data_IF_149660765515
#
_entry.id   IF_149660765515
#
_cell.length_a   1.000
_cell.length_b   1.000
_cell.length_c   1.000
_cell.angle_alpha   90.00
_cell.angle_beta   90.00
_cell.angle_gamma   90.00
#
_symmetry.space_group_name_H-M   'P 1'
#
loop_
_entity.id
_entity.type
_entity.pdbx_description
1 polymer ?
#
# COMPACT_ATOMS: atom_id res chain seq x y z
N UNK A 1 20.90 5.24 -9.63
CA UNK A 1 20.35 4.55 -8.46
C UNK A 1 18.42 5.27 -8.95
N UNK A 2 17.89 4.72 -9.62
CA UNK A 2 16.18 5.16 -9.78
C UNK A 2 15.10 4.82 -10.07
N UNK A 3 15.55 4.29 -11.32
CA UNK A 3 14.87 2.93 -12.25
C UNK A 3 14.76 1.66 -11.02
N UNK A 4 15.27 1.07 -10.74
CA UNK A 4 15.66 -0.16 -9.70
C UNK A 4 14.23 -0.22 -8.80
N UNK A 5 14.18 0.55 -7.67
CA UNK A 5 13.08 1.21 -6.96
C UNK A 5 11.57 1.19 -7.53
N UNK A 6 11.55 1.67 -8.74
CA UNK A 6 9.98 1.78 -9.27
C UNK A 6 9.84 0.52 -10.06
N UNK A 7 10.84 0.30 -10.57
CA UNK A 7 10.08 -1.33 -11.22
C UNK A 7 10.31 -2.56 -9.99
N UNK A 8 11.80 -2.64 -8.70
CA UNK A 8 10.75 -3.12 -7.42
C UNK A 8 9.18 -3.46 -6.97
N UNK A 9 9.12 -1.83 -7.12
CA UNK A 9 7.70 -1.38 -6.73
C UNK A 9 6.26 -1.85 -7.20
N UNK A 10 6.57 -1.25 -8.84
CA UNK A 10 5.64 -2.11 -9.47
C UNK A 10 5.91 -3.72 -9.69
N UNK A 11 6.91 -4.46 -9.72
CA UNK A 11 6.74 -5.79 -9.05
C UNK A 11 6.20 -6.46 -8.54
N UNK A 12 6.05 -5.73 -7.27
CA UNK A 12 5.52 -6.03 -6.24
C UNK A 12 3.87 -5.50 -5.92
N UNK A 13 3.46 -4.97 -6.62
CA UNK A 13 1.49 -4.60 -6.98
C UNK A 13 1.55 -5.57 -8.16
N UNK A 14 2.28 -5.43 -9.11
CA UNK A 14 1.40 -6.68 -10.12
C UNK A 14 1.23 -8.70 -9.38
N UNK A 15 2.45 -8.37 -8.03
CA UNK A 15 2.11 -10.03 -7.08
C UNK A 15 1.59 -10.08 -6.30
N UNK A 16 0.93 -8.85 -5.61
CA UNK A 16 0.08 -8.78 -4.99
C UNK A 16 -1.28 -8.81 -5.65
N UNK A 17 -1.34 -7.59 -6.80
CA UNK A 17 -2.88 -7.81 -7.44
C UNK A 17 -3.48 -8.45 -8.05
N UNK A 18 -2.44 -9.82 -8.43
CA UNK A 18 -2.77 -11.01 -9.58
C UNK A 18 -3.59 -11.94 -8.19
N UNK A 19 -3.19 -11.45 -7.12
CA UNK A 19 -4.50 -12.35 -6.51
C UNK A 19 -5.52 -11.78 -6.23
N UNK A 20 -5.86 -11.12 -6.48
CA UNK A 20 -7.29 -10.31 -6.86
C UNK A 20 -7.71 -10.79 -8.35
N UNK A 21 -9.24 -11.88 -8.55
CA UNK A 21 -9.84 -11.92 -9.39
C UNK A 21 -10.49 -10.70 -9.94
N UNK A 22 -9.37 -9.81 -10.51
CA UNK A 22 -9.33 -8.69 -10.83
C UNK A 22 -9.78 -7.20 -10.04
N UNK A 23 -9.67 -6.22 -10.37
CA UNK A 23 -9.61 -5.03 -9.65
C UNK A 23 -10.93 -4.06 -9.89
N UNK A 24 -11.79 -3.66 -9.16
CA UNK A 24 -12.64 -2.19 -9.65
C UNK A 24 -12.02 -1.06 -9.69
N UNK A 25 -12.40 -0.72 -11.05
CA UNK A 25 -11.58 0.20 -11.34
C UNK A 25 -11.27 1.63 -10.67
N UNK A 26 -12.63 2.08 -9.85
CA UNK A 26 -12.84 2.76 -8.51
C UNK A 26 -11.93 2.46 -7.63
N UNK A 27 -11.72 1.68 -7.56
CA UNK A 27 -11.04 1.09 -5.91
C UNK A 27 -9.70 0.66 -6.42
N UNK A 28 -9.19 0.73 -7.45
CA UNK A 28 -7.18 0.59 -8.02
C UNK A 28 -6.82 1.41 -7.47
N UNK A 29 -7.33 2.60 -7.06
CA UNK A 29 -6.38 3.78 -6.47
C UNK A 29 -6.15 3.24 -5.24
N UNK A 30 -6.81 2.73 -4.24
CA UNK A 30 -6.92 2.58 -3.05
C UNK A 30 -5.67 1.33 -2.83
N UNK A 31 -6.12 0.10 -3.96
CA UNK A 31 -4.89 -1.13 -3.67
C UNK A 31 -3.85 -0.27 -3.98
N UNK A 32 -3.07 0.58 -5.21
CA UNK A 32 -2.25 1.15 -5.22
C UNK A 32 -1.60 1.76 -4.39
N UNK A 33 -2.26 2.55 -2.99
CA UNK A 33 -2.26 3.41 -1.66
C UNK A 33 -1.45 2.18 -0.79
N UNK A 34 -2.49 1.27 -0.69
CA UNK A 34 -2.09 0.09 0.23
C UNK A 34 -0.62 -0.64 -0.22
N UNK A 35 -0.43 -0.93 -1.73
CA UNK A 35 0.83 -1.50 -2.14
C UNK A 35 2.05 -0.32 -1.49
N UNK A 36 2.06 1.13 -1.78
CA UNK A 36 2.75 2.04 -1.67
C UNK A 36 3.53 2.15 -0.23
N UNK A 37 2.07 2.06 0.74
CA UNK A 37 2.52 1.95 1.87
C UNK A 37 3.57 0.25 2.29
N UNK A 38 3.05 -0.50 1.96
CA UNK A 38 3.97 -1.81 2.19
C UNK A 38 5.12 -1.85 2.00
N UNK A 39 5.20 -1.39 0.58
CA UNK A 39 6.82 -1.34 0.03
C UNK A 39 7.64 -0.18 1.03
N UNK A 40 6.93 0.76 1.09
CA UNK A 40 7.81 2.07 1.66
C UNK A 40 8.11 1.18 3.06
N UNK A 41 7.13 0.81 4.19
CA UNK A 41 7.11 0.01 5.15
C UNK A 41 7.85 -1.04 5.36
N UNK A 42 8.35 -2.11 4.62
CA UNK A 42 8.39 -3.72 4.29
C UNK A 42 9.55 -4.01 5.51
N UNK A 43 10.21 -2.90 6.19
CA UNK A 43 10.71 -3.57 7.50
C UNK A 43 10.14 -2.82 8.82
N UNK A 44 9.16 -2.32 8.70
CA UNK A 44 8.46 -1.80 9.82
C UNK A 44 7.34 -2.74 9.91
N UNK A 45 6.68 -3.22 11.19
CA UNK A 45 5.48 -3.27 11.89
C UNK A 45 4.71 -2.50 11.70
N UNK A 46 3.82 -2.91 10.48
CA UNK A 46 2.45 -2.45 10.08
C UNK A 46 1.58 -1.76 10.69
N UNK A 47 1.38 -2.83 11.98
CA UNK A 47 0.35 -2.69 12.88
C UNK A 47 0.63 -1.52 13.26
N UNK A 48 2.20 -1.20 13.95
CA UNK A 48 1.89 -0.17 14.96
C UNK A 48 2.41 0.96 14.36
N UNK A 49 2.84 1.12 12.91
CA UNK A 49 2.67 2.22 12.02
C UNK A 49 1.25 2.44 12.02
N UNK A 50 -0.07 1.72 11.61
CA UNK A 50 -1.13 2.08 11.52
C UNK A 50 -1.77 2.92 12.72
N UNK A 51 -1.67 1.82 14.07
CA UNK A 51 -2.10 2.77 14.88
C UNK A 51 -1.52 3.62 15.42
N UNK A 52 0.03 4.43 15.24
CA UNK A 52 0.33 5.44 15.12
C UNK A 52 0.06 6.57 14.35
N UNK A 53 -0.67 6.86 13.16
CA UNK A 53 -1.57 7.34 12.35
C UNK A 53 -2.78 7.32 12.95
N UNK A 54 -3.11 6.28 12.85
CA UNK A 54 -5.00 6.31 13.41
C UNK A 54 -4.79 7.37 14.76
N UNK A 55 -3.91 7.02 15.95
CA UNK A 55 -3.54 8.07 16.86
C UNK A 55 -3.97 10.07 16.15
N UNK A 56 -2.77 9.96 14.90
CA UNK A 56 -2.41 11.15 14.98
C UNK A 56 -3.78 11.72 14.18
N UNK A 57 -3.96 10.93 12.88
CA UNK A 57 -5.13 11.12 12.46
C UNK A 57 -6.52 10.43 12.44
N UNK A 58 -7.23 10.56 14.04
CA UNK A 58 -8.48 9.83 13.99
C UNK A 58 -9.61 9.51 12.84
N UNK A 59 -10.28 8.52 12.94
CA UNK A 59 -10.81 8.35 11.59
C UNK A 59 -12.34 9.01 12.37
N UNK A 60 -12.53 10.06 11.13
CA UNK A 60 -13.73 10.69 11.51
C UNK A 60 -14.95 9.34 10.76
N UNK A 61 -15.96 9.26 12.25
CA UNK A 61 -16.95 8.69 11.37
C UNK A 61 -18.20 9.43 11.27
N UNK A 62 -18.62 9.01 9.59
CA UNK A 62 -19.66 10.20 9.14
C UNK A 62 -20.40 9.43 10.03
#
# INVERSE_FOLDING_TARGET
MRVNGIENFWGLCKVRLSRFRGVHKHKFYYHLKECELRFNYRNENLYFCMLKWIRKNPLKLS
#
